data_IF_306350622305
#
_entry.id   IF_306350622305
#
_cell.length_a   1.000
_cell.length_b   1.000
_cell.length_c   1.000
_cell.angle_alpha   90.00
_cell.angle_beta   90.00
_cell.angle_gamma   90.00
#
_symmetry.space_group_name_H-M   'P 1'
#
loop_
_entity.id
_entity.type
_entity.pdbx_description
1 polymer ?
#
# COMPACT_ATOMS: atom_id res chain seq x y z
N UNK A 1 -11.04 -7.19 5.28
CA UNK A 1 -9.59 -7.53 4.96
C UNK A 1 -8.85 -8.96 5.70
N UNK A 2 -8.48 -9.62 5.20
CA UNK A 2 -7.87 -10.91 5.42
C UNK A 2 -6.57 -10.77 5.85
N UNK A 3 -5.84 -11.94 7.24
CA UNK A 3 -4.54 -11.65 7.50
C UNK A 3 -3.86 -11.99 6.11
N UNK A 4 -3.74 -12.10 5.07
CA UNK A 4 -2.95 -12.34 3.69
C UNK A 4 -2.96 -11.46 3.01
N UNK A 5 -4.36 -10.46 2.92
CA UNK A 5 -4.20 -9.40 2.31
C UNK A 5 -3.48 -8.49 2.96
N UNK A 6 -2.85 -8.22 4.07
CA UNK A 6 -2.58 -7.27 5.01
C UNK A 6 -0.98 -8.01 4.70
N UNK A 7 -1.06 -9.02 5.08
CA UNK A 7 0.88 -9.93 4.91
C UNK A 7 0.95 -9.37 4.13
N UNK A 8 0.40 -9.40 2.66
CA UNK A 8 0.89 -9.13 1.06
C UNK A 8 0.93 -7.52 1.06
N UNK A 9 0.71 -6.66 1.53
CA UNK A 9 0.40 -4.81 1.75
C UNK A 9 1.70 -4.73 2.54
N UNK A 10 1.87 -5.17 3.42
CA UNK A 10 3.20 -5.24 3.93
C UNK A 10 4.56 -5.49 3.26
N UNK A 11 4.57 -6.69 2.28
CA UNK A 11 5.37 -7.04 1.79
C UNK A 11 5.53 -6.04 0.35
N UNK A 12 4.42 -5.68 0.00
CA UNK A 12 4.37 -4.84 -1.54
C UNK A 12 5.06 -3.17 -0.88
N UNK A 13 4.97 -3.17 0.39
CA UNK A 13 5.64 -1.90 1.19
C UNK A 13 7.09 -2.08 1.24
N UNK A 14 7.26 -3.31 1.77
CA UNK A 14 9.21 -3.75 1.85
C UNK A 14 9.63 -3.69 0.73
N UNK A 15 9.26 -4.41 -0.23
CA UNK A 15 9.35 -4.55 -1.75
C UNK A 15 9.56 -3.07 -2.31
N UNK A 16 8.85 -1.96 -2.32
CA UNK A 16 8.83 -0.63 -2.73
C UNK A 16 9.89 0.36 -2.64
N UNK A 17 10.88 0.67 -3.62
CA UNK A 17 12.07 0.62 -3.37
C UNK A 17 11.79 2.48 -3.23
N UNK A 18 12.44 3.46 -2.19
CA UNK A 18 12.77 5.12 -1.81
C UNK A 18 12.61 6.08 -3.28
N UNK A 19 13.47 5.14 -4.14
CA UNK A 19 13.26 5.96 -5.35
C UNK A 19 11.99 6.23 -6.28
N UNK A 20 11.05 5.33 -6.06
CA UNK A 20 9.41 4.82 -6.61
C UNK A 20 8.74 5.55 -6.71
N UNK A 21 8.99 6.28 -5.08
CA UNK A 21 7.54 7.03 -3.71
C UNK A 21 7.73 8.74 -3.47
N UNK A 22 9.52 8.61 -3.60
CA UNK A 22 9.99 9.94 -3.74
C UNK A 22 9.44 11.02 -4.39
N UNK A 23 8.98 11.80 -3.67
CA UNK A 23 8.17 12.85 -4.27
C UNK A 23 6.58 12.50 -4.61
N UNK A 24 6.31 11.71 -4.04
CA UNK A 24 4.78 11.11 -4.56
C UNK A 24 3.94 11.71 -3.28
N UNK A 25 2.87 12.30 -3.48
CA UNK A 25 2.06 13.14 -2.52
C UNK A 25 0.71 11.71 -1.91
N UNK A 26 0.90 11.62 -0.78
CA UNK A 26 0.33 10.52 -0.33
C UNK A 26 -0.71 9.59 -0.68
N UNK A 27 -1.97 10.63 -1.22
CA UNK A 27 -3.11 9.77 -2.33
C UNK A 27 -2.31 8.85 -3.69
N UNK A 28 -1.06 9.88 -3.73
CA UNK A 28 -0.38 9.02 -5.26
C UNK A 28 0.32 7.88 -4.92
N UNK A 29 0.79 7.97 -3.39
CA UNK A 29 1.49 6.75 -2.45
C UNK A 29 0.64 5.74 -2.28
N UNK A 30 -0.65 5.65 -2.00
CA UNK A 30 -1.70 4.74 -1.78
C UNK A 30 -2.75 4.09 -2.79
N UNK A 31 -2.39 5.07 -3.70
CA UNK A 31 -3.27 4.78 -5.11
C UNK A 31 -2.19 3.66 -5.58
N UNK A 32 -0.96 3.84 -6.02
CA UNK A 32 0.76 3.08 -6.27
C UNK A 32 0.54 1.89 -5.30
N UNK A 33 0.29 1.58 -4.26
CA UNK A 33 -0.02 0.52 -3.56
C UNK A 33 -0.80 -0.11 -3.59
N UNK A 34 -1.94 0.41 -3.54
CA UNK A 34 -3.18 -0.39 -3.56
C UNK A 34 -3.40 -1.07 -5.01
N UNK A 35 -3.02 -0.23 -6.30
CA UNK A 35 -2.82 -1.08 -7.38
C UNK A 35 -2.19 -1.80 -7.82
N UNK A 36 -0.69 -2.21 -7.00
CA UNK A 36 0.23 -3.24 -7.05
C UNK A 36 -0.42 -4.47 -6.22
N UNK A 37 -1.18 -4.37 -5.10
CA UNK A 37 -2.02 -5.31 -3.78
C UNK A 37 -2.94 -5.59 -5.23
N UNK A 38 -3.49 -5.09 -5.64
CA UNK A 38 -4.35 -5.58 -6.71
C UNK A 38 -4.55 -6.89 -7.59
N UNK A 39 -3.45 -5.71 -8.23
CA UNK A 39 -2.44 -6.84 -8.93
C UNK A 39 -1.91 -8.07 -8.92
N UNK A 40 -1.95 -8.47 -7.53
CA UNK A 40 -1.43 -9.51 -7.15
C UNK A 40 -2.92 -10.43 -6.68
N UNK A 41 -3.33 -10.04 -6.14
CA UNK A 41 -4.57 -10.29 -5.27
C UNK A 41 -6.24 -10.81 -5.71
N UNK A 42 -6.25 -9.93 -7.23
CA UNK A 42 -7.64 -9.53 -7.53
C UNK A 42 -9.25 -9.18 -6.84
N UNK A 43 -8.38 -8.50 -5.49
CA UNK A 43 -9.34 -7.38 -4.89
C UNK A 43 -10.83 -7.43 -5.18
N UNK A 44 -11.50 -7.29 -4.42
CA UNK A 44 -12.77 -6.77 -4.36
C UNK A 44 -12.93 -5.56 -4.63
N UNK A 45 -14.32 -4.67 -5.15
CA UNK A 45 -14.12 -3.31 -4.73
C UNK A 45 -14.35 -2.99 -2.85
N UNK A 46 -14.92 -3.56 -2.35
CA UNK A 46 -14.97 -3.61 -0.67
C UNK A 46 -13.75 -3.99 -0.06
N UNK A 47 -12.92 -4.86 -0.35
CA UNK A 47 -11.47 -5.01 -0.59
C UNK A 47 -10.38 -3.69 -0.45
N UNK A 48 -10.68 -3.52 -1.49
CA UNK A 48 -9.59 -2.13 -1.91
C UNK A 48 -10.37 -1.04 -0.94
N UNK A 49 -11.55 -1.04 -1.10
CA UNK A 49 -12.05 0.29 -0.35
C UNK A 49 -11.63 0.32 1.35
N UNK A 50 -11.28 -1.10 1.89
CA UNK A 50 -10.78 -1.20 3.15
C UNK A 50 -9.43 -1.45 3.23
N UNK A 51 -8.78 -1.68 2.35
CA UNK A 51 -6.71 -1.24 2.06
C UNK A 51 -6.49 0.04 1.83
N UNK A 52 -7.38 0.78 1.09
CA UNK A 52 -7.12 2.29 0.64
C UNK A 52 -7.30 3.10 2.14
N UNK A 53 -8.43 2.85 2.55
CA UNK A 53 -8.81 3.34 4.16
C UNK A 53 -7.36 2.82 5.36
N UNK A 54 -6.85 1.85 5.55
CA UNK A 54 -5.83 0.83 6.28
C UNK A 54 -4.72 1.73 5.47
N UNK A 55 -3.94 2.00 4.29
CA UNK A 55 -3.11 1.99 3.75
C UNK A 55 -3.00 3.86 4.21
N UNK A 56 -4.36 4.91 4.21
CA UNK A 56 -4.35 6.50 4.43
C UNK A 56 -3.90 6.54 6.17
N UNK A 57 -4.82 5.33 6.86
CA UNK A 57 -4.52 5.37 7.99
C UNK A 57 -3.04 5.24 8.82
N UNK A 58 -2.26 4.41 8.31
CA UNK A 58 -1.12 4.15 8.02
C UNK A 58 0.06 4.95 6.93
N UNK A 59 -0.49 5.91 6.54
CA UNK A 59 0.41 6.98 5.62
C UNK A 59 1.80 7.41 6.16
N UNK A 60 1.84 7.38 7.58
CA UNK A 60 3.07 7.99 7.81
C UNK A 60 4.60 6.40 8.00
N UNK A 61 3.84 5.49 8.62
CA UNK A 61 4.36 4.86 8.98
C UNK A 61 5.04 3.89 7.64
N UNK A 62 4.18 3.88 6.31
CA UNK A 62 4.69 3.59 5.47
C UNK A 62 5.15 4.31 4.52
N UNK A 63 5.79 5.70 4.93
CA UNK A 63 6.64 6.42 4.36
C UNK A 63 7.89 5.90 5.02
N UNK A 64 7.83 6.02 6.39
CA UNK A 64 9.24 5.37 7.02
C UNK A 64 9.60 4.63 6.91
N UNK A 65 8.87 3.51 6.99
CA UNK A 65 9.41 1.86 5.94
C UNK A 65 9.77 1.84 4.66
N UNK A 66 9.46 2.41 4.22
CA UNK A 66 9.72 2.61 2.29
C UNK A 66 11.45 3.41 2.72
N UNK A 67 11.54 4.47 3.38
CA UNK A 67 12.15 5.49 3.14
C UNK A 67 13.43 5.77 4.16
N UNK A 68 12.87 5.59 4.81
CA UNK A 68 14.22 4.73 6.19
C UNK A 68 15.34 3.28 5.98
#
# INVERSE_FOLDING_TARGET
MSVETLRLLWSVVSETSPENVAGLSDEALIGSLLSRINSRLCLTLEDQTAVRSYLGSKRLLIREVIQG
#
